data_IF_678877076058
#
_entry.id   IF_678877076058
#
_cell.length_a   1.000
_cell.length_b   1.000
_cell.length_c   1.000
_cell.angle_alpha   90.00
_cell.angle_beta   90.00
_cell.angle_gamma   90.00
#
_symmetry.space_group_name_H-M   'P 1'
#
loop_
_entity.id
_entity.type
_entity.pdbx_description
1 polymer ?
#
# COMPACT_ATOMS: atom_id res chain seq x y z
N UNK A 1 60.75 -19.30 -63.71
CA UNK A 1 61.34 -17.92 -64.47
C UNK A 1 60.30 -17.03 -64.78
N UNK A 2 60.51 -15.38 -63.75
CA UNK A 2 59.71 -14.46 -63.80
C UNK A 2 58.50 -14.19 -64.26
N UNK A 3 57.67 -13.61 -64.02
CA UNK A 3 57.54 -11.96 -62.76
C UNK A 3 56.53 -11.53 -62.58
N UNK A 4 55.77 -11.08 -61.35
CA UNK A 4 55.14 -10.19 -60.96
C UNK A 4 53.53 -9.43 -61.73
N UNK A 5 53.00 -8.57 -60.98
CA UNK A 5 52.08 -7.83 -61.29
C UNK A 5 50.96 -7.95 -61.03
N UNK A 6 49.94 -8.04 -60.02
CA UNK A 6 49.82 -6.65 -59.20
C UNK A 6 48.43 -5.79 -59.88
N UNK A 7 47.63 -5.71 -59.44
CA UNK A 7 46.67 -4.77 -59.02
C UNK A 7 45.44 -4.23 -60.01
N UNK A 8 44.31 -4.27 -59.07
CA UNK A 8 42.89 -3.22 -59.06
C UNK A 8 42.07 -2.99 -60.65
N UNK A 9 41.11 -2.96 -60.73
CA UNK A 9 40.27 -2.24 -60.09
C UNK A 9 38.59 -1.99 -60.59
N UNK A 10 37.80 -2.09 -59.83
CA UNK A 10 36.13 -1.07 -59.88
C UNK A 10 35.67 -1.61 -60.91
N UNK A 11 34.30 -1.93 -61.13
CA UNK A 11 33.02 -1.18 -60.14
C UNK A 11 31.85 -2.00 -60.95
N UNK A 12 30.79 -2.21 -59.72
CA UNK A 12 29.36 -1.46 -60.35
C UNK A 12 28.27 -2.52 -60.98
N UNK A 13 27.62 -3.08 -60.83
CA UNK A 13 26.30 -2.78 -59.75
C UNK A 13 24.63 -3.95 -60.03
N UNK A 14 24.57 -4.40 -58.53
CA UNK A 14 23.19 -4.34 -58.25
C UNK A 14 22.51 -5.42 -57.82
N UNK A 15 22.58 -5.53 -56.15
CA UNK A 15 21.90 -5.14 -55.22
C UNK A 15 20.03 -6.11 -55.92
N UNK A 16 19.49 -6.84 -54.63
CA UNK A 16 19.83 -7.23 -53.67
C UNK A 16 18.22 -8.01 -53.63
N UNK A 17 17.90 -9.21 -52.68
CA UNK A 17 16.79 -9.77 -51.64
C UNK A 17 17.36 -10.07 -50.55
N UNK A 18 17.22 -9.69 -49.83
CA UNK A 18 16.76 -10.00 -48.45
C UNK A 18 16.13 -11.28 -47.57
N UNK A 19 16.86 -12.21 -46.92
CA UNK A 19 16.42 -12.41 -45.66
C UNK A 19 17.00 -12.33 -44.34
N UNK A 20 16.76 -11.61 -43.40
CA UNK A 20 17.21 -11.75 -41.55
C UNK A 20 16.03 -11.63 -41.09
N UNK A 21 15.05 -12.24 -40.76
CA UNK A 21 13.71 -12.33 -39.40
C UNK A 21 15.08 -12.97 -38.29
N UNK A 22 15.33 -11.68 -37.20
CA UNK A 22 15.89 -12.27 -35.99
C UNK A 22 14.60 -11.74 -35.11
N UNK A 23 13.62 -13.04 -34.75
CA UNK A 23 12.53 -12.74 -33.78
C UNK A 23 12.76 -12.96 -32.46
N UNK A 24 13.34 -11.89 -31.89
CA UNK A 24 13.33 -12.18 -30.50
C UNK A 24 11.79 -11.57 -29.58
N UNK A 25 11.23 -12.79 -28.94
CA UNK A 25 9.92 -12.38 -28.54
C UNK A 25 10.63 -12.08 -26.61
N UNK A 26 10.55 -10.81 -26.60
CA UNK A 26 10.79 -10.51 -25.54
C UNK A 26 9.46 -10.36 -24.84
N UNK A 27 8.65 -11.74 -24.23
CA UNK A 27 7.24 -11.21 -23.40
C UNK A 27 8.13 -10.64 -22.46
N UNK A 28 7.29 -9.21 -22.17
CA UNK A 28 7.28 -8.65 -21.25
C UNK A 28 5.72 -8.65 -20.35
N UNK A 29 6.04 -9.40 -19.35
CA UNK A 29 5.16 -9.74 -17.85
C UNK A 29 4.80 -8.66 -17.35
N UNK A 30 3.60 -7.36 -18.08
CA UNK A 30 3.22 -6.82 -17.02
C UNK A 30 3.11 -7.23 -15.64
N UNK A 31 3.49 -6.80 -14.80
CA UNK A 31 2.84 -6.92 -13.45
C UNK A 31 1.57 -7.34 -13.20
N UNK A 32 0.63 -8.23 -12.68
CA UNK A 32 -0.87 -8.61 -12.32
C UNK A 32 -1.17 -7.33 -11.08
N UNK A 33 -2.29 -7.33 -12.07
CA UNK A 33 -2.73 -5.94 -10.70
C UNK A 33 -3.05 -6.59 -9.49
N UNK A 34 -2.70 -6.68 -8.58
CA UNK A 34 -3.05 -6.97 -7.00
C UNK A 34 -4.54 -6.86 -6.94
N UNK A 35 -4.90 -8.03 -6.21
CA UNK A 35 -6.25 -8.14 -6.05
C UNK A 35 -6.54 -7.24 -4.75
N UNK A 36 -7.90 -6.72 -4.36
CA UNK A 36 -8.19 -6.12 -3.37
C UNK A 36 -8.05 -7.06 -2.20
N UNK A 37 -8.19 -8.58 -2.41
CA UNK A 37 -7.80 -9.78 -1.22
C UNK A 37 -6.07 -9.32 -1.07
N UNK A 38 -5.71 -8.82 -1.72
CA UNK A 38 -4.19 -8.33 -1.36
C UNK A 38 -3.88 -8.07 -0.52
N UNK A 39 -4.84 -6.59 -0.76
CA UNK A 39 -4.76 -5.07 0.45
C UNK A 39 -5.12 -5.61 1.51
N UNK A 40 -6.17 -6.11 1.42
CA UNK A 40 -6.84 -6.70 2.89
C UNK A 40 -5.47 -7.58 3.52
N UNK A 41 -5.12 -8.66 3.02
CA UNK A 41 -3.98 -9.38 3.25
C UNK A 41 -2.86 -8.64 4.00
N UNK A 42 -2.23 -7.70 3.24
CA UNK A 42 -1.84 -6.10 4.10
C UNK A 42 -1.61 -5.71 4.99
N UNK A 43 -3.20 -5.33 5.44
CA UNK A 43 -3.48 -4.76 6.39
C UNK A 43 -3.47 -5.62 7.81
N UNK A 44 -3.91 -6.61 7.08
CA UNK A 44 -3.58 -8.25 8.43
C UNK A 44 -2.28 -8.19 9.13
N UNK A 45 -1.67 -8.21 8.04
CA UNK A 45 0.20 -8.61 8.17
C UNK A 45 0.83 -7.50 9.02
N UNK A 46 0.30 -6.00 8.43
CA UNK A 46 1.45 -4.59 8.57
C UNK A 46 0.53 -3.63 9.28
N UNK A 47 1.01 -3.36 10.39
CA UNK A 47 0.85 -2.14 11.55
C UNK A 47 0.29 -0.94 10.46
N UNK A 48 1.61 -0.91 9.82
CA UNK A 48 2.28 0.59 9.03
C UNK A 48 2.23 0.10 7.61
N UNK A 49 1.82 1.13 6.46
CA UNK A 49 2.00 0.72 5.21
C UNK A 49 1.76 2.46 4.99
N UNK A 50 3.12 3.11 4.68
CA UNK A 50 3.25 4.44 4.09
C UNK A 50 3.55 4.27 2.60
N UNK A 51 2.90 4.58 1.33
CA UNK A 51 3.04 4.32 0.43
C UNK A 51 4.20 5.13 -0.44
N UNK A 52 4.56 6.16 0.37
CA UNK A 52 5.64 7.53 -0.06
C UNK A 52 6.37 7.11 1.36
N UNK A 53 6.55 8.30 1.77
CA UNK A 53 7.54 8.86 2.71
C UNK A 53 7.13 8.55 4.39
N UNK A 54 7.80 7.94 5.35
CA UNK A 54 7.70 8.23 6.81
C UNK A 54 8.50 8.85 7.37
N UNK A 55 8.17 9.49 8.50
CA UNK A 55 8.72 10.06 9.77
C UNK A 55 7.68 9.77 10.64
N UNK A 56 8.48 9.37 11.93
CA UNK A 56 7.91 9.22 13.58
C UNK A 56 9.60 9.22 14.22
N UNK A 57 8.90 9.42 15.26
CA UNK A 57 9.80 9.53 16.44
C UNK A 57 8.95 8.62 17.84
N UNK A 58 8.51 8.01 17.36
CA UNK A 58 7.21 6.96 18.44
C UNK A 58 7.39 5.73 17.64
N UNK A 59 6.87 5.07 18.61
CA UNK A 59 6.70 3.17 18.32
C UNK A 59 5.78 2.86 17.29
N UNK A 60 5.93 1.82 16.55
CA UNK A 60 5.29 1.15 15.59
C UNK A 60 5.24 -0.19 16.48
N UNK A 61 4.15 -0.28 16.77
CA UNK A 61 3.86 -1.60 16.90
C UNK A 61 3.79 -3.06 15.75
N UNK A 62 4.21 -4.34 15.47
CA UNK A 62 4.11 -4.82 14.51
C UNK A 62 4.91 -4.62 13.32
N UNK A 63 4.40 -5.21 12.08
CA UNK A 63 5.49 -4.47 10.89
C UNK A 63 5.07 -3.93 10.28
N UNK A 64 5.99 -3.13 9.12
CA UNK A 64 6.23 -1.74 9.08
C UNK A 64 6.54 -1.92 7.42
N UNK A 65 5.72 -1.11 6.32
CA UNK A 65 6.24 -1.14 5.18
C UNK A 65 6.01 0.24 4.90
N UNK A 66 7.19 0.98 4.08
CA UNK A 66 7.50 2.53 3.95
C UNK A 66 7.99 2.16 1.94
N UNK A 67 7.22 2.38 1.23
CA UNK A 67 7.52 3.22 -0.34
C UNK A 67 8.46 3.61 -0.13
N UNK A 68 8.96 4.90 0.32
CA UNK A 68 9.81 6.09 -0.19
C UNK A 68 10.96 5.78 1.22
N UNK A 69 11.24 6.66 1.98
CA UNK A 69 12.20 6.93 2.80
C UNK A 69 11.40 7.11 4.31
N UNK A 70 12.78 6.25 5.14
CA UNK A 70 12.41 6.25 6.55
C UNK A 70 12.82 7.18 7.24
N UNK A 71 12.63 8.31 8.00
CA UNK A 71 13.14 9.67 8.91
C UNK A 71 12.98 9.32 10.52
N UNK A 72 13.78 10.17 10.75
CA UNK A 72 12.99 10.07 12.03
C UNK A 72 13.96 9.35 13.18
N UNK A 73 13.24 9.28 13.99
CA UNK A 73 13.61 8.19 15.30
C UNK A 73 12.35 6.69 15.31
N UNK A 74 12.40 6.08 16.34
CA UNK A 74 10.99 5.25 16.90
C UNK A 74 11.64 3.90 17.28
N UNK A 75 10.88 3.20 17.74
CA UNK A 75 10.77 1.65 18.06
C UNK A 75 9.76 0.72 16.98
N UNK A 76 10.46 0.26 16.41
CA UNK A 76 9.35 -0.77 15.22
C UNK A 76 9.59 -2.67 15.97
N UNK A 77 8.18 -2.73 15.10
CA UNK A 77 8.23 -4.48 15.78
C UNK A 77 7.68 -4.59 16.86
N UNK A 78 7.60 -3.02 18.05
CA UNK A 78 7.44 -3.47 19.05
C UNK A 78 6.12 -4.30 19.38
N UNK A 79 5.85 -5.28 20.47
CA UNK A 79 4.69 -6.04 20.51
C UNK A 79 4.19 -6.89 19.34
N UNK A 80 5.11 -7.31 18.48
CA UNK A 80 4.89 -8.26 17.26
C UNK A 80 4.84 -9.67 17.58
N UNK A 81 4.36 -10.39 18.57
CA UNK A 81 4.93 -11.62 18.72
C UNK A 81 3.01 -12.63 18.71
N UNK A 82 2.66 -12.71 17.34
CA UNK A 82 1.34 -13.66 17.39
C UNK A 82 0.10 -12.83 17.69
N UNK A 83 0.06 -11.40 17.95
CA UNK A 83 -0.86 -10.40 17.96
C UNK A 83 -1.42 -9.84 16.26
N UNK A 84 -0.31 -10.14 15.00
CA UNK A 84 -0.32 -9.65 14.21
C UNK A 84 -0.86 -11.05 12.85
N UNK A 85 -1.37 -11.11 12.05
CA UNK A 85 -1.71 -11.84 11.62
C UNK A 85 -0.11 -12.62 10.90
N UNK A 86 -0.33 -14.07 10.61
CA UNK A 86 0.97 -14.50 10.04
C UNK A 86 1.87 -14.10 8.93
N UNK A 87 3.10 -13.72 9.07
CA UNK A 87 3.54 -12.93 7.56
C UNK A 87 4.69 -13.77 7.44
N UNK A 88 5.17 -13.52 6.18
CA UNK A 88 6.66 -13.96 5.82
C UNK A 88 7.31 -12.43 5.45
N UNK A 89 6.87 -11.26 5.26
CA UNK A 89 7.17 -9.97 5.08
C UNK A 89 8.56 -10.01 6.05
N UNK A 90 9.64 -9.06 6.01
CA UNK A 90 10.43 -8.32 6.64
C UNK A 90 9.46 -7.88 7.55
N UNK A 91 10.04 -7.60 9.02
CA UNK A 91 9.69 -6.97 10.15
C UNK A 91 9.46 -5.11 9.64
N UNK A 92 10.53 -4.44 9.11
CA UNK A 92 10.69 -3.33 8.10
C UNK A 92 11.09 -3.64 6.86
N UNK A 93 10.36 -2.83 6.03
CA UNK A 93 10.45 -2.79 4.69
C UNK A 93 10.02 -1.46 4.25
N UNK A 94 11.61 -0.77 3.59
CA UNK A 94 11.71 0.48 2.79
C UNK A 94 11.90 0.41 1.89
N UNK A 95 11.52 1.29 0.59
CA UNK A 95 11.58 1.31 -1.13
C UNK A 95 12.85 2.02 -0.97
N UNK A 96 13.46 3.09 -0.54
CA UNK A 96 14.16 4.03 -0.10
C UNK A 96 15.41 4.02 1.19
N UNK A 97 16.07 5.27 1.51
CA UNK A 97 16.75 5.26 2.58
C UNK A 97 16.19 4.99 3.98
N UNK A 98 16.84 4.29 5.37
CA UNK A 98 16.77 4.49 6.58
C UNK A 98 17.37 5.47 6.70
N UNK A 99 17.40 6.16 7.63
CA UNK A 99 18.01 7.85 8.03
C UNK A 99 17.39 7.66 9.86
N UNK A 100 17.84 8.25 10.70
CA UNK A 100 18.19 8.81 12.19
C UNK A 100 17.72 7.37 12.79
N UNK A 101 18.16 7.41 14.08
CA UNK A 101 18.03 6.19 15.02
C UNK A 101 16.76 5.19 15.17
N UNK A 102 16.85 4.15 14.72
CA UNK A 102 15.95 2.95 14.69
C UNK A 102 15.86 1.68 16.03
N UNK A 103 14.93 1.85 16.78
CA UNK A 103 15.24 0.52 17.51
C UNK A 103 14.25 -0.75 17.08
N UNK A 104 14.71 -2.15 16.23
CA UNK A 104 14.10 -3.02 15.73
C UNK A 104 13.72 -4.05 16.72
N UNK A 105 12.87 -4.37 17.26
CA UNK A 105 12.35 -5.64 18.26
C UNK A 105 12.49 -6.70 17.55
N UNK A 106 13.12 -7.75 17.66
CA UNK A 106 12.98 -9.11 17.26
C UNK A 106 11.93 -9.48 17.77
N UNK A 107 11.27 -9.60 18.89
CA UNK A 107 10.31 -10.33 20.00
C UNK A 107 10.22 -11.66 19.04
N UNK A 108 11.41 -12.21 20.10
CA UNK A 108 11.15 -13.59 19.76
C UNK A 108 10.96 -14.43 18.37
N UNK A 109 10.99 -13.43 17.44
CA UNK A 109 11.01 -14.20 15.73
C UNK A 109 12.14 -14.53 15.49
N UNK A 110 12.33 -15.74 14.76
CA UNK A 110 13.61 -16.08 14.45
C UNK A 110 14.44 -15.48 13.29
N UNK A 111 15.51 -15.02 13.88
CA UNK A 111 16.20 -14.10 12.58
C UNK A 111 15.23 -13.22 11.83
N UNK A 112 14.32 -12.68 12.04
CA UNK A 112 13.32 -11.14 11.45
C UNK A 112 14.51 -10.34 10.49
N UNK A 113 13.91 -10.11 9.51
CA UNK A 113 14.30 -9.50 8.39
C UNK A 113 14.01 -7.65 7.76
N UNK A 114 15.08 -7.51 8.17
CA UNK A 114 15.01 -5.48 7.55
C UNK A 114 15.97 -5.50 6.33
N UNK A 115 14.89 -4.63 4.70
CA UNK A 115 14.91 -4.63 3.89
C UNK A 115 15.15 -3.28 3.66
N UNK A 116 16.51 -2.08 2.99
CA UNK A 116 15.99 -1.13 2.21
C UNK A 116 16.63 -1.48 1.15
N UNK A 117 15.46 -0.43 -0.04
CA UNK A 117 16.00 -0.10 -1.12
C UNK A 117 17.25 0.75 -1.10
N UNK A 118 17.78 1.53 -0.05
CA UNK A 118 18.87 2.47 -0.29
C UNK A 118 19.85 2.03 1.01
N UNK A 119 20.37 2.79 1.50
CA UNK A 119 21.01 3.37 2.31
C UNK A 119 20.11 2.56 3.81
N UNK A 120 20.91 2.23 5.02
CA UNK A 120 20.32 1.87 6.15
C UNK A 120 20.89 2.69 7.05
N UNK A 121 20.85 3.55 7.84
CA UNK A 121 21.52 4.44 8.70
C UNK A 121 21.42 3.59 10.12
N UNK A 122 21.64 4.09 11.26
CA UNK A 122 22.05 3.79 12.32
C UNK A 122 20.64 2.87 13.28
N UNK A 123 20.56 1.91 13.64
CA UNK A 123 19.98 1.41 13.93
C UNK A 123 20.57 0.60 15.62
N UNK A 124 19.51 0.12 16.37
CA UNK A 124 19.54 -0.95 17.47
C UNK A 124 18.97 -2.20 17.36
N UNK A 125 19.87 -3.31 17.17
CA UNK A 125 18.91 -4.46 16.81
C UNK A 125 18.55 -5.27 18.27
N UNK A 126 17.58 -5.13 18.24
CA UNK A 126 17.19 -6.30 19.23
C UNK A 126 16.78 -7.39 19.37
N UNK A 127 17.92 -8.38 19.03
CA UNK A 127 18.08 -9.50 18.20
C UNK A 127 18.68 -10.15 17.54
N UNK A 128 18.45 -11.10 17.11
CA UNK A 128 19.90 -11.17 15.34
C UNK A 128 19.01 -11.02 14.47
N UNK A 129 19.23 -10.38 13.52
CA UNK A 129 18.45 -10.10 12.42
C UNK A 129 19.06 -10.49 10.84
N UNK A 130 18.71 -10.70 9.89
CA UNK A 130 19.06 -9.97 8.71
C UNK A 130 18.95 -8.94 7.86
N UNK A 131 19.72 -7.88 7.95
CA UNK A 131 19.51 -6.44 7.30
C UNK A 131 20.30 -6.54 6.01
N UNK A 132 19.45 -6.20 4.86
CA UNK A 132 19.54 -6.36 3.40
C UNK A 132 19.82 -4.89 2.58
N UNK A 133 20.47 -4.31 2.36
CA UNK A 133 20.67 -2.93 1.75
C UNK A 133 20.98 -2.57 0.35
N UNK A 134 20.19 -1.80 -0.27
CA UNK A 134 21.07 -2.14 -1.94
C UNK A 134 21.79 -0.77 -2.00
N UNK A 135 21.83 0.06 -1.03
CA UNK A 135 22.95 1.11 -0.67
C UNK A 135 23.90 0.07 0.84
N UNK A 136 24.28 1.23 1.54
CA UNK A 136 25.36 1.07 2.56
C UNK A 136 24.46 0.75 3.90
N UNK A 137 25.77 0.57 4.60
CA UNK A 137 24.82 -0.15 6.11
C UNK A 137 25.96 0.85 7.08
N UNK A 138 25.58 1.67 8.03
CA UNK A 138 25.86 2.20 8.67
C UNK A 138 25.78 1.71 10.13
N UNK A 139 25.26 0.84 10.11
CA UNK A 139 24.83 0.33 11.73
C UNK A 139 26.38 -0.10 12.31
N UNK A 140 26.38 0.49 13.32
CA UNK A 140 27.71 0.48 14.29
C UNK A 140 27.71 -1.14 15.16
N UNK A 141 26.61 -1.56 15.98
CA UNK A 141 26.43 -2.35 16.31
C UNK A 141 25.65 -3.94 15.79
N UNK A 142 26.53 -4.65 15.66
CA UNK A 142 26.14 -5.81 14.60
C UNK A 142 25.81 -7.05 15.21
N UNK A 143 25.37 -7.16 16.54
CA UNK A 143 24.84 -7.96 17.60
C UNK A 143 24.44 -9.47 17.07
N UNK A 144 25.47 -10.12 16.29
CA UNK A 144 25.46 -11.35 15.67
C UNK A 144 24.71 -11.42 14.61
N UNK A 145 24.12 -10.24 14.09
CA UNK A 145 23.26 -10.35 12.91
C UNK A 145 24.14 -9.85 11.48
N UNK A 146 22.99 -11.03 10.56
CA UNK A 146 23.65 -10.84 9.01
C UNK A 146 23.36 -9.96 8.06
N UNK A 147 24.54 -9.16 7.23
CA UNK A 147 24.47 -7.98 6.61
C UNK A 147 24.53 -7.68 5.46
N UNK A 148 23.97 -7.51 4.34
CA UNK A 148 24.35 -7.46 3.26
C UNK A 148 23.93 -6.27 2.32
N UNK A 149 24.86 -5.97 2.19
CA UNK A 149 25.60 -4.10 1.54
C UNK A 149 25.44 -4.39 0.08
N UNK A 150 24.73 -3.33 -0.69
CA UNK A 150 24.86 -3.46 -2.42
C UNK A 150 23.94 -5.13 -2.42
N UNK A 151 22.85 -5.54 -1.68
CA UNK A 151 22.12 -6.59 -1.64
C UNK A 151 20.82 -6.51 -3.06
N UNK A 152 20.60 -7.24 -4.32
CA UNK A 152 19.47 -6.93 -4.74
C UNK A 152 18.40 -7.08 -3.66
N UNK A 153 17.69 -5.64 -3.61
CA UNK A 153 16.30 -5.68 -2.64
C UNK A 153 15.36 -5.46 -3.61
N UNK A 154 14.00 -6.81 -3.64
CA UNK A 154 13.15 -5.73 -4.61
C UNK A 154 12.09 -5.52 -3.60
N UNK A 155 12.13 -4.16 -3.18
CA UNK A 155 10.43 -4.14 -2.64
C UNK A 155 9.36 -3.46 -3.16
N UNK A 156 8.18 -4.42 -3.25
CA UNK A 156 7.32 -3.89 -3.73
C UNK A 156 6.41 -2.68 -4.09
N UNK A 157 5.61 -2.41 -4.61
CA UNK A 157 4.87 -0.99 -4.79
C UNK A 157 3.27 -1.16 -4.52
N UNK A 158 2.63 -0.93 -3.46
CA UNK A 158 1.45 -1.36 -3.17
C UNK A 158 0.17 -0.29 -3.39
N UNK A 159 1.09 0.95 -3.88
CA UNK A 159 -0.25 2.19 -3.90
C UNK A 159 -1.17 1.87 -5.27
N UNK A 160 -0.98 1.09 -6.11
CA UNK A 160 -2.13 0.74 -6.82
C UNK A 160 -3.08 -0.14 -6.35
N UNK A 161 -2.64 -1.61 -5.59
CA UNK A 161 -3.31 -2.35 -4.52
C UNK A 161 -4.14 -1.79 -3.44
N UNK A 162 -3.53 -0.59 -2.89
CA UNK A 162 -4.42 0.00 -1.56
C UNK A 162 -5.63 1.24 -2.33
N UNK A 163 -5.09 1.65 -3.25
CA UNK A 163 -5.88 2.88 -4.48
C UNK A 163 -7.14 2.00 -4.89
N UNK A 164 -6.78 0.82 -5.83
CA UNK A 164 -7.71 -0.36 -5.81
C UNK A 164 -8.65 -0.74 -5.09
N UNK A 165 -8.03 -1.39 -3.94
CA UNK A 165 -9.10 -1.89 -2.86
C UNK A 165 -9.86 -0.27 -2.03
N UNK A 166 -9.41 0.57 -1.77
CA UNK A 166 -10.40 2.44 -1.09
C UNK A 166 -11.80 2.54 -2.38
N UNK A 167 -10.90 2.39 -3.40
CA UNK A 167 -12.31 2.22 -4.67
C UNK A 167 -13.14 1.36 -4.48
N UNK A 168 -12.84 0.31 -4.18
CA UNK A 168 -13.57 -0.91 -4.25
C UNK A 168 -14.35 -1.05 -3.19
N UNK A 169 -13.97 -0.71 -1.83
CA UNK A 169 -15.25 -0.45 -0.65
C UNK A 169 -16.04 0.30 -0.47
N UNK A 170 -15.14 1.46 -1.26
CA UNK A 170 -16.19 2.80 -1.72
C UNK A 170 -17.43 2.18 -2.92
N UNK A 171 -17.48 1.83 -3.46
CA UNK A 171 -18.60 1.10 -4.33
C UNK A 171 -19.47 -0.09 -3.27
N UNK A 172 -18.83 -0.66 -2.54
CA UNK A 172 -19.73 -1.57 -1.73
C UNK A 172 -21.59 -1.02 -1.19
N UNK A 173 -22.29 -1.32 -1.34
CA UNK A 173 -23.36 -1.19 -0.75
C UNK A 173 -23.82 -0.98 0.34
N UNK A 174 -24.60 0.37 1.17
CA UNK A 174 -25.00 0.16 2.66
C UNK A 174 -25.91 -1.13 2.88
N UNK A 175 -25.39 -1.66 3.76
CA UNK A 175 -25.94 -2.74 4.54
C UNK A 175 -27.36 -2.52 5.46
N UNK A 176 -27.50 -1.48 5.47
CA UNK A 176 -28.60 -0.58 6.30
C UNK A 176 -28.80 -0.30 7.70
N UNK A 177 -27.22 0.15 7.79
CA UNK A 177 -26.92 0.67 9.55
C UNK A 177 -27.49 1.99 9.56
N UNK A 178 -27.33 2.11 10.37
CA UNK A 178 -27.80 3.68 11.30
C UNK A 178 -26.87 4.72 12.39
N UNK A 179 -27.15 5.78 12.44
CA UNK A 179 -26.10 6.61 13.12
C UNK A 179 -27.30 7.70 14.09
N UNK A 180 -27.11 7.90 15.29
CA UNK A 180 -27.71 8.45 16.36
C UNK A 180 -27.17 9.43 17.12
N UNK A 181 -27.31 10.86 17.73
CA UNK A 181 -26.62 11.57 18.75
C UNK A 181 -27.49 11.01 20.13
N UNK A 182 -26.61 10.54 21.06
CA UNK A 182 -26.64 10.66 22.55
C UNK A 182 -26.05 11.17 22.78
N UNK A 183 -27.16 12.71 23.20
CA UNK A 183 -25.97 13.71 23.76
C UNK A 183 -25.01 14.43 23.18
N UNK A 184 -23.76 14.23 23.28
CA UNK A 184 -22.49 14.79 22.30
C UNK A 184 -22.30 13.04 22.08
N UNK A 185 -22.70 11.99 22.11
CA UNK A 185 -21.93 11.46 21.50
C UNK A 185 -22.53 10.32 20.19
N UNK A 186 -21.60 10.47 18.85
CA UNK A 186 -22.16 9.72 18.12
C UNK A 186 -22.41 8.03 17.97
N UNK A 187 -23.51 7.54 18.24
CA UNK A 187 -23.67 5.90 18.84
C UNK A 187 -23.60 5.95 17.05
N UNK A 188 -22.56 4.78 16.75
CA UNK A 188 -22.84 3.98 15.49
C UNK A 188 -23.46 2.32 15.34
N UNK A 189 -25.02 2.25 14.75
CA UNK A 189 -25.38 1.41 14.81
C UNK A 189 -25.20 0.33 13.60
N UNK A 190 -24.51 -0.40 13.61
CA UNK A 190 -24.03 -0.55 12.30
C UNK A 190 -25.14 -2.16 12.00
N UNK A 191 -25.36 -2.75 10.54
CA UNK A 191 -26.19 -3.87 10.18
C UNK A 191 -25.10 -4.61 9.53
N UNK A 192 -24.90 -6.02 9.60
CA UNK A 192 -24.37 -7.26 9.02
C UNK A 192 -25.13 -7.67 7.74
N UNK A 193 -24.73 -8.08 6.72
CA UNK A 193 -24.73 -8.79 5.78
C UNK A 193 -24.83 -10.78 6.08
N UNK A 194 -25.12 -11.06 5.61
CA UNK A 194 -25.22 -12.91 5.91
C UNK A 194 -23.94 -13.44 6.14
N UNK A 195 -22.86 -12.85 5.77
CA UNK A 195 -21.10 -12.87 6.07
C UNK A 195 -20.71 -12.14 7.16
N UNK A 196 -21.26 -11.42 7.85
CA UNK A 196 -20.92 -10.55 8.94
C UNK A 196 -20.18 -9.30 8.70
N UNK A 197 -20.23 -8.58 7.28
CA UNK A 197 -19.73 -8.01 6.57
C UNK A 197 -21.07 -6.36 6.90
N UNK A 198 -20.49 -5.29 7.43
CA UNK A 198 -21.33 -3.95 7.55
C UNK A 198 -20.86 -3.06 6.69
N UNK A 199 -21.21 -2.78 5.76
CA UNK A 199 -21.04 -1.60 5.04
C UNK A 199 -21.97 -0.07 5.40
N UNK A 200 -21.40 0.89 5.52
CA UNK A 200 -21.75 2.12 5.92
C UNK A 200 -21.12 3.31 5.31
N UNK A 201 -21.85 4.00 4.70
CA UNK A 201 -21.80 4.93 3.44
C UNK A 201 -21.73 6.38 4.91
N UNK A 202 -20.72 7.12 4.86
CA UNK A 202 -20.74 8.09 6.00
C UNK A 202 -21.03 9.34 4.97
N UNK A 203 -21.38 9.29 3.82
CA UNK A 203 -21.76 10.60 2.84
C UNK A 203 -22.59 12.12 3.68
N UNK A 204 -24.04 10.97 4.69
CA UNK A 204 -24.55 12.37 5.30
C UNK A 204 -24.16 12.78 6.42
N UNK A 205 -22.98 12.01 6.97
CA UNK A 205 -22.45 12.68 8.56
C UNK A 205 -21.08 13.31 8.29
N UNK A 206 -20.17 12.92 6.96
CA UNK A 206 -19.17 13.84 6.42
C UNK A 206 -18.83 14.90 7.36
N UNK A 207 -19.94 15.58 7.20
CA UNK A 207 -19.36 17.28 7.57
C UNK A 207 -19.81 17.45 8.98
N UNK A 208 -20.19 16.54 9.90
CA UNK A 208 -19.59 16.16 11.27
C UNK A 208 -18.53 15.92 11.55
N UNK A 209 -17.86 14.56 10.72
CA UNK A 209 -16.79 13.75 11.06
C UNK A 209 -15.41 15.00 10.79
N UNK A 210 -15.86 16.32 10.11
CA UNK A 210 -15.16 17.12 9.57
C UNK A 210 -14.70 18.55 10.20
N UNK A 211 -16.07 18.46 11.31
CA UNK A 211 -15.58 19.69 12.17
C UNK A 211 -15.31 19.77 13.35
N UNK A 212 -14.18 18.97 13.57
CA UNK A 212 -13.09 18.81 14.40
C UNK A 212 -13.37 18.83 15.90
N UNK A 213 -14.76 18.08 16.44
CA UNK A 213 -15.49 17.28 18.01
C UNK A 213 -16.70 18.72 17.98
N UNK A 214 -16.76 19.60 17.03
CA UNK A 214 -18.10 20.63 17.30
C UNK A 214 -19.22 20.32 17.21
N UNK A 215 -19.75 18.71 16.63
CA UNK A 215 -21.04 18.44 16.31
C UNK A 215 -21.41 17.36 17.34
N UNK A 216 -20.22 16.28 17.90
CA UNK A 216 -20.00 15.48 18.77
C UNK A 216 -18.45 15.37 19.46
N UNK A 217 -18.56 15.43 20.67
CA UNK A 217 -17.32 15.27 21.59
C UNK A 217 -16.72 13.47 21.74
N UNK A 218 -17.40 12.68 21.26
CA UNK A 218 -17.09 11.25 21.38
C UNK A 218 -17.93 10.47 20.59
N UNK A 219 -17.64 9.47 20.37
CA UNK A 219 -17.67 8.06 19.02
C UNK A 219 -18.00 7.06 19.59
N UNK A 220 -19.27 6.00 19.85
CA UNK A 220 -19.11 4.83 20.09
C UNK A 220 -19.94 4.08 18.99
N UNK A 221 -19.90 2.75 19.58
CA UNK A 221 -20.31 1.70 18.30
C UNK A 221 -21.41 0.96 19.32
N UNK A 222 -22.44 0.38 19.42
CA UNK A 222 -23.22 -0.71 19.77
C UNK A 222 -22.27 -1.85 20.49
N UNK A 223 -22.80 -2.49 21.35
CA UNK A 223 -22.13 -3.80 21.74
C UNK A 223 -22.11 -5.03 20.89
N UNK A 224 -23.48 -4.94 20.38
CA UNK A 224 -23.44 -6.24 18.67
C UNK A 224 -22.67 -5.61 18.06
N UNK A 225 -21.83 -4.78 17.50
CA UNK A 225 -20.81 -4.14 15.93
C UNK A 225 -19.83 -5.19 16.55
N UNK A 226 -19.24 -5.44 17.94
CA UNK A 226 -18.02 -6.24 17.89
C UNK A 226 -18.15 -7.50 17.86
N UNK A 227 -19.24 -8.53 17.24
CA UNK A 227 -19.44 -9.63 16.91
C UNK A 227 -19.31 -9.40 15.16
N UNK A 228 -19.30 -8.56 14.76
CA UNK A 228 -19.31 -8.53 12.81
C UNK A 228 -17.72 -8.66 12.69
N UNK A 229 -17.75 -9.51 11.68
CA UNK A 229 -16.53 -9.55 10.43
C UNK A 229 -15.54 -8.37 10.53
N UNK A 230 -16.71 -7.65 9.71
CA UNK A 230 -15.31 -6.75 9.43
C UNK A 230 -17.14 -5.07 9.34
N UNK A 231 -16.66 -4.01 9.52
CA UNK A 231 -17.31 -2.90 9.28
C UNK A 231 -17.02 -2.02 8.39
N UNK A 232 -16.89 -1.39 7.21
CA UNK A 232 -16.52 -0.50 6.55
C UNK A 232 -16.96 0.82 6.86
N UNK A 233 -16.50 1.77 6.93
CA UNK A 233 -16.79 3.14 7.32
C UNK A 233 -16.53 4.11 5.96
N UNK A 234 -16.78 4.02 5.38
CA UNK A 234 -16.65 4.69 3.91
C UNK A 234 -16.86 6.02 3.86
N UNK A 235 -15.49 6.95 3.82
CA UNK A 235 -15.79 8.15 4.60
C UNK A 235 -15.47 9.61 3.56
N UNK A 236 -16.19 10.00 3.02
CA UNK A 236 -16.16 11.28 1.69
C UNK A 236 -15.66 12.08 2.50
N UNK A 237 -14.57 13.07 1.72
CA UNK A 237 -13.87 14.19 2.09
C UNK A 237 -12.41 14.55 1.83
N UNK A 238 -11.89 15.71 1.79
CA UNK A 238 -10.57 15.58 1.12
C UNK A 238 -9.71 15.70 2.48
N UNK A 239 -10.12 16.79 3.64
CA UNK A 239 -9.78 17.06 4.75
C UNK A 239 -10.61 16.68 6.07
N UNK A 240 -9.79 16.14 6.93
CA UNK A 240 -10.18 15.40 8.16
C UNK A 240 -9.20 16.22 9.81
N UNK A 241 -9.85 16.77 10.92
CA UNK A 241 -9.15 16.71 12.28
C UNK A 241 -10.16 16.08 13.07
N UNK A 242 -9.72 14.57 13.58
CA UNK A 242 -10.18 14.05 14.80
C UNK A 242 -9.90 13.98 15.74
N UNK A 243 -10.74 14.77 16.56
CA UNK A 243 -10.73 15.91 18.27
C UNK A 243 -11.50 15.16 19.32
N UNK A 244 -12.44 13.81 18.76
CA UNK A 244 -12.96 13.04 19.56
C UNK A 244 -12.70 11.95 20.11
N UNK A 245 -13.40 11.63 21.40
CA UNK A 245 -12.84 10.35 22.04
C UNK A 245 -13.63 8.73 21.60
N UNK A 246 -13.04 8.12 21.90
CA UNK A 246 -13.87 6.65 21.58
C UNK A 246 -14.50 6.11 22.79
N UNK A 247 -15.54 5.86 23.13
CA UNK A 247 -16.20 5.31 24.08
C UNK A 247 -16.80 3.65 23.74
N UNK A 248 -15.71 2.81 25.04
CA UNK A 248 -16.17 1.61 24.77
C UNK A 248 -16.49 0.75 26.18
N UNK A 249 -16.89 -0.57 25.83
CA UNK A 249 -17.29 -1.20 26.93
C UNK A 249 -18.04 -1.25 27.96
N UNK A 250 -19.15 -2.24 28.87
CA UNK A 250 -20.61 -1.78 29.09
C UNK A 250 -21.56 -2.20 28.49
N UNK A 251 -22.38 -0.60 27.65
CA UNK A 251 -23.25 -0.86 26.52
C UNK A 251 -23.02 -0.62 24.97
N UNK A 252 -21.49 -0.69 25.15
CA UNK A 252 -20.84 -0.15 23.94
C UNK A 252 -19.91 -1.39 23.15
N UNK A 253 -19.67 -1.84 22.43
CA UNK A 253 -18.17 -2.66 21.93
C UNK A 253 -17.01 -2.23 22.81
N UNK A 254 -16.16 -3.32 23.14
CA UNK A 254 -15.36 -3.61 23.26
C UNK A 254 -14.15 -2.81 21.92
N UNK A 255 -13.19 -1.44 22.64
CA UNK A 255 -12.10 -1.15 21.48
C UNK A 255 -11.61 -1.87 21.16
N UNK A 256 -10.60 -2.77 21.84
CA UNK A 256 -9.73 -3.47 21.34
C UNK A 256 -10.36 -4.48 19.84
N UNK A 257 -10.74 -5.30 20.60
CA UNK A 257 -11.78 -6.07 19.64
C UNK A 257 -12.27 -4.94 17.79
N UNK A 258 -13.06 -3.91 18.68
CA UNK A 258 -13.58 -3.31 17.66
C UNK A 258 -12.46 -3.12 16.43
N UNK A 259 -11.20 -2.19 16.83
CA UNK A 259 -10.24 -2.12 16.38
C UNK A 259 -9.71 -3.18 15.09
N UNK A 260 -9.65 -4.09 15.66
CA UNK A 260 -9.40 -5.65 13.92
C UNK A 260 -10.69 -5.45 13.32
N UNK A 261 -11.80 -5.26 13.75
CA UNK A 261 -13.25 -5.41 12.60
C UNK A 261 -13.08 -4.34 11.51
N UNK A 262 -12.76 -2.86 12.55
CA UNK A 262 -13.41 -1.23 11.84
C UNK A 262 -12.08 -1.76 10.53
N UNK A 263 -12.79 -0.86 9.66
CA UNK A 263 -12.37 -0.19 8.58
C UNK A 263 -12.30 1.34 7.94
N UNK A 264 -12.02 1.92 8.49
CA UNK A 264 -12.21 3.59 7.92
C UNK A 264 -11.55 3.61 6.81
N UNK A 265 -12.22 3.51 5.80
CA UNK A 265 -12.13 3.94 4.09
C UNK A 265 -12.09 5.55 3.83
N UNK A 266 -11.03 6.18 3.89
CA UNK A 266 -11.05 7.46 3.60
C UNK A 266 -10.68 7.56 2.03
N UNK A 267 -11.60 7.28 1.06
CA UNK A 267 -11.18 7.41 -0.65
C UNK A 267 -10.73 8.12 -1.15
N UNK A 268 -11.12 9.67 -0.55
CA UNK A 268 -10.75 10.90 -0.98
C UNK A 268 -9.85 11.77 -0.56
N UNK A 269 -9.69 11.08 0.89
CA UNK A 269 -8.53 12.16 1.73
C UNK A 269 -7.39 12.57 1.19
N UNK A 270 -6.89 13.89 1.42
CA UNK A 270 -5.44 13.74 1.11
C UNK A 270 -4.63 14.54 2.07
N UNK A 271 -5.35 15.02 3.64
CA UNK A 271 -4.91 15.06 5.37
C UNK A 271 -5.96 14.27 6.00
N UNK A 272 -5.26 13.85 6.75
CA UNK A 272 -5.81 13.16 8.11
C UNK A 272 -4.85 14.38 9.66
N UNK A 273 -5.99 14.24 10.09
CA UNK A 273 -5.45 14.48 11.83
C UNK A 273 -5.40 14.09 12.96
N UNK A 274 -5.12 13.31 13.88
CA UNK A 274 -5.65 13.12 14.35
C UNK A 274 -5.42 13.12 16.12
N UNK A 275 -6.04 13.62 16.57
CA UNK A 275 -5.30 14.55 18.12
C UNK A 275 -5.99 13.57 18.97
N UNK A 276 -6.84 12.88 18.77
CA UNK A 276 -7.18 11.67 20.04
C UNK A 276 -6.91 10.47 19.52
N UNK A 277 -6.75 9.60 20.61
CA UNK A 277 -6.67 8.04 20.40
C UNK A 277 -7.79 7.50 19.69
N UNK A 278 -7.64 6.87 18.58
CA UNK A 278 -8.23 6.29 17.34
C UNK A 278 -8.39 5.01 17.38
N UNK A 279 -9.31 4.25 16.80
CA UNK A 279 -9.81 2.75 16.58
C UNK A 279 -10.00 2.13 16.00
N UNK A 280 -9.98 1.39 15.03
CA UNK A 280 -9.75 0.63 13.72
C UNK A 280 -9.10 1.11 13.09
N UNK A 281 -8.85 0.10 11.50
CA UNK A 281 -7.84 0.28 10.84
C UNK A 281 -8.67 1.67 9.67
N UNK A 282 -7.26 2.16 9.25
CA UNK A 282 -7.04 3.41 8.49
C UNK A 282 -6.63 2.82 6.87
N UNK A 283 -7.51 3.65 6.31
CA UNK A 283 -7.63 3.44 4.90
C UNK A 283 -7.70 4.31 4.04
N UNK A 284 -6.69 5.11 3.76
CA UNK A 284 -6.11 6.56 3.05
C UNK A 284 -5.22 6.66 2.03
N UNK A 285 -5.34 5.95 1.24
CA UNK A 285 -4.21 5.74 0.22
C UNK A 285 -3.14 6.92 -0.75
N UNK A 286 -4.18 8.01 -0.49
CA UNK A 286 -4.09 9.66 -1.21
C UNK A 286 -3.27 10.16 -0.04
N UNK A 287 -3.44 10.09 1.48
CA UNK A 287 -3.41 10.93 2.74
C UNK A 287 -2.03 11.45 3.20
N UNK A 288 -1.86 12.42 2.92
CA UNK A 288 -1.05 12.60 4.64
C UNK A 288 -1.55 12.10 5.54
N UNK A 289 -0.82 11.31 6.83
CA UNK A 289 -1.67 11.47 8.05
C UNK A 289 -0.52 12.22 9.33
N UNK A 290 -1.11 13.00 10.32
CA UNK A 290 -0.34 13.15 11.30
C UNK A 290 -1.09 12.63 12.14
N UNK A 291 -0.29 12.15 13.86
CA UNK A 291 -1.11 11.58 14.92
C UNK A 291 -0.59 12.53 16.13
N UNK A 292 -1.63 12.64 17.10
CA UNK A 292 -0.63 13.28 18.36
C UNK A 292 -0.83 12.04 19.69
N UNK A 293 -1.65 11.21 19.47
CA UNK A 293 -1.74 9.39 20.08
C UNK A 293 -1.67 8.56 19.24
N UNK A 294 -2.17 7.79 20.14
CA UNK A 294 -2.04 6.20 20.00
C UNK A 294 -3.14 6.05 18.60
N UNK A 295 -2.86 5.33 17.62
CA UNK A 295 -3.80 4.93 16.57
C UNK A 295 -3.78 3.40 16.53
N UNK A 296 -4.88 2.84 16.94
CA UNK A 296 -5.28 1.11 17.18
C UNK A 296 -5.56 0.60 15.50
N UNK A 297 -4.24 0.31 15.56
CA UNK A 297 -5.35 -0.58 14.00
C UNK A 297 -4.30 -0.53 13.10
N UNK A 298 -4.29 -1.50 11.56
CA UNK A 298 -3.67 -1.07 11.07
C UNK A 298 -3.77 0.13 9.99
N UNK A 299 -2.53 1.27 9.49
CA UNK A 299 -2.70 2.37 9.19
C UNK A 299 -2.14 2.22 7.33
N UNK A 300 -2.82 2.52 6.77
CA UNK A 300 -2.56 2.92 4.94
C UNK A 300 -2.49 3.76 5.08
N UNK A 301 -1.19 4.50 4.73
CA UNK A 301 -1.12 6.03 3.72
C UNK A 301 -0.52 6.21 2.75
N UNK A 302 -0.61 7.43 1.98
CA UNK A 302 0.48 8.03 1.42
C UNK A 302 1.79 8.59 1.91
N UNK A 303 1.63 9.34 3.19
CA UNK A 303 2.74 9.89 3.92
C UNK A 303 2.47 10.20 5.08
N UNK A 304 3.49 9.47 6.16
CA UNK A 304 3.12 9.56 7.16
C UNK A 304 4.35 10.22 8.15
N UNK A 305 3.32 11.04 9.08
CA UNK A 305 4.15 11.94 10.26
C UNK A 305 3.40 11.65 11.07
N UNK A 306 4.40 10.78 11.88
CA UNK A 306 3.73 10.54 13.41
C UNK A 306 4.34 11.29 14.39
N UNK A 307 3.31 11.37 15.04
CA UNK A 307 3.84 12.23 16.33
C UNK A 307 3.16 11.31 18.00
N UNK A 308 2.90 10.33 17.25
CA UNK A 308 1.68 8.92 18.46
C UNK A 308 2.69 8.09 17.78
N UNK A 309 2.50 6.99 19.06
CA UNK A 309 2.27 5.53 18.43
C UNK A 309 1.44 4.89 17.16
N UNK A 310 2.00 3.85 17.04
CA UNK A 310 0.45 3.04 15.87
C UNK A 310 0.82 1.54 16.76
N UNK A 311 -0.17 1.45 17.33
CA UNK A 311 -0.23 0.09 18.03
C UNK A 311 -0.83 -1.17 17.00
N UNK A 312 -1.02 -2.41 18.06
CA UNK A 312 -1.56 -3.71 17.49
C UNK A 312 -2.74 -3.41 18.16
N UNK A 313 -4.04 -4.02 17.45
CA UNK A 313 -4.29 -5.05 16.42
C UNK A 313 -4.20 -4.69 15.39
N UNK A 314 -3.86 -5.00 14.02
CA UNK A 314 -4.15 -5.31 12.77
C UNK A 314 -5.41 -5.72 12.13
N UNK A 315 -5.97 -5.18 11.17
CA UNK A 315 -7.29 -5.46 10.60
C UNK A 315 -7.46 -7.20 10.59
N UNK A 316 -8.49 -7.62 11.05
CA UNK A 316 -8.89 -9.10 11.13
C UNK A 316 -10.42 -9.85 10.86
N UNK A 317 -10.72 -8.83 9.94
CA UNK A 317 -11.89 -9.56 9.39
C UNK A 317 -11.81 -10.60 8.08
N UNK A 318 -12.42 -11.78 8.56
CA UNK A 318 -12.16 -12.60 6.67
C UNK A 318 -13.42 -12.28 5.73
N UNK A 319 -14.29 -12.21 6.08
CA UNK A 319 -15.37 -12.42 4.94
C UNK A 319 -15.61 -11.35 4.16
N UNK A 320 -14.89 -10.49 4.05
CA UNK A 320 -15.18 -9.61 3.19
C UNK A 320 -14.56 -9.99 1.77
N UNK A 321 -15.33 -9.67 1.00
CA UNK A 321 -15.64 -10.07 -0.72
C UNK A 321 -15.78 -9.22 -1.47
N UNK A 322 -15.13 -9.46 -2.94
CA UNK A 322 -15.31 -8.40 -3.69
C UNK A 322 -16.05 -9.50 -5.03
N UNK A 323 -17.15 -9.45 -5.86
CA UNK A 323 -17.34 -9.87 -6.99
C UNK A 323 -15.84 -9.37 -7.72
N UNK A 324 -15.37 -10.01 -8.60
CA UNK A 324 -14.24 -9.55 -9.29
C UNK A 324 -14.31 -8.30 -10.27
N UNK A 325 -13.23 -7.63 -10.42
CA UNK A 325 -13.17 -6.41 -10.69
C UNK A 325 -14.44 -5.95 -12.09
N UNK A 326 -14.91 -5.31 -12.18
CA UNK A 326 -15.32 -4.72 -13.86
C UNK A 326 -14.87 -4.83 -14.70
N UNK A 327 -14.26 -5.76 -15.63
CA UNK A 327 -13.56 -5.60 -16.88
C UNK A 327 -13.13 -3.87 -16.98
N UNK A 328 -12.49 -3.69 -17.48
CA UNK A 328 -11.91 -2.16 -17.86
C UNK A 328 -13.02 -1.90 -18.68
N UNK A 329 -13.80 -0.69 -18.37
CA UNK A 329 -15.45 -0.16 -18.85
C UNK A 329 -14.57 -0.12 -20.53
N UNK A 330 -15.24 -0.99 -21.55
CA UNK A 330 -15.43 -0.60 -22.61
C UNK A 330 -16.22 -1.47 -23.51
N UNK A 331 -17.85 -1.29 -23.53
CA UNK A 331 -18.42 -1.66 -24.66
C UNK A 331 -20.00 -2.21 -24.36
N UNK A 332 -20.84 -1.97 -24.09
CA UNK A 332 -22.24 -2.26 -24.25
C UNK A 332 -22.71 -3.27 -23.97
N UNK A 333 -24.01 -3.68 -23.36
CA UNK A 333 -24.55 -4.90 -22.86
C UNK A 333 -24.93 -5.68 -23.62
N UNK A 334 -24.11 -7.22 -23.76
CA UNK A 334 -24.50 -8.38 -24.67
C UNK A 334 -23.80 -8.98 -24.88
N UNK A 335 -23.73 -10.22 -23.83
CA UNK A 335 -23.25 -11.53 -24.01
C UNK A 335 -21.85 -11.98 -24.26
N UNK A 336 -20.99 -12.74 -23.77
CA UNK A 336 -20.06 -13.27 -24.22
C UNK A 336 -18.78 -13.13 -23.73
N UNK A 337 -17.80 -13.90 -22.65
CA UNK A 337 -16.33 -13.84 -22.49
C UNK A 337 -15.56 -13.81 -23.75
N UNK A 338 -14.93 -12.67 -23.87
CA UNK A 338 -13.67 -13.05 -24.36
C UNK A 338 -12.77 -11.88 -23.82
N UNK A 339 -11.93 -12.17 -23.40
CA UNK A 339 -10.87 -11.21 -22.95
C UNK A 339 -10.06 -10.39 -23.81
N UNK A 340 -10.25 -8.83 -23.81
CA UNK A 340 -9.71 -7.98 -25.14
C UNK A 340 -8.67 -8.03 -24.52
N UNK A 341 -7.17 -8.05 -25.54
CA UNK A 341 -5.43 -7.57 -24.98
C UNK A 341 -5.31 -6.35 -24.93
N UNK A 342 -5.20 -5.56 -24.45
CA UNK A 342 -4.84 -3.84 -24.12
C UNK A 342 -3.22 -4.49 -24.97
N UNK A 343 -2.57 -3.37 -25.29
CA UNK A 343 -2.64 -2.49 -26.65
C UNK A 343 -1.93 -2.87 -27.56
N UNK A 344 -1.44 -3.71 -28.71
CA UNK A 344 -0.90 -3.53 -29.97
C UNK A 344 -0.45 -2.70 -30.38
N UNK A 345 -1.63 -1.55 -29.75
CA UNK A 345 -1.64 -0.11 -31.38
C UNK A 345 -0.36 0.89 -31.06
N UNK A 346 -0.15 0.54 -29.46
CA UNK A 346 1.30 1.60 -29.11
C UNK A 346 2.52 0.54 -29.81
N UNK A 347 2.89 -0.64 -29.78
CA UNK A 347 3.81 -1.38 -30.64
C UNK A 347 4.14 -0.89 -32.01
N UNK A 348 2.16 -0.88 -33.09
CA UNK A 348 2.76 -0.40 -34.06
C UNK A 348 2.71 0.79 -34.74
N UNK A 349 2.63 2.18 -33.26
CA UNK A 349 2.36 3.23 -33.78
C UNK A 349 4.02 3.24 -33.55
N UNK A 350 4.86 3.18 -32.80
CA UNK A 350 6.55 3.08 -32.41
C UNK A 350 6.82 2.46 -34.25
N UNK A 351 6.50 1.43 -34.36
CA UNK A 351 7.35 0.36 -35.22
C UNK A 351 6.95 0.93 -37.08
N UNK A 352 5.73 2.22 -36.97
CA UNK A 352 5.20 3.31 -37.89
C UNK A 352 6.31 4.30 -38.00
N UNK A 353 6.26 5.30 -36.63
CA UNK A 353 7.09 5.88 -36.78
C UNK A 353 8.72 5.94 -36.82
N UNK A 354 9.27 4.56 -36.63
CA UNK A 354 10.68 3.84 -36.86
C UNK A 354 10.87 3.77 -38.57
N UNK A 355 10.02 3.02 -38.88
CA UNK A 355 9.48 2.86 -40.49
C UNK A 355 9.65 3.99 -40.99
N UNK A 356 8.85 5.12 -40.73
CA UNK A 356 9.27 6.45 -41.32
C UNK A 356 10.16 7.33 -41.58
N UNK A 357 11.63 7.33 -40.21
CA UNK A 357 12.52 7.85 -40.17
C UNK A 357 13.24 6.81 -40.88
N UNK A 358 13.04 5.84 -40.97
CA UNK A 358 14.20 5.24 -41.96
C UNK A 358 13.95 5.30 -43.86
N UNK A 359 12.76 5.34 -44.26
CA UNK A 359 11.98 6.12 -45.18
C UNK A 359 12.52 7.63 -45.45
N UNK A 360 12.62 8.51 -44.56
CA UNK A 360 13.29 9.60 -44.44
C UNK A 360 14.91 9.68 -44.70
N UNK A 361 15.76 9.01 -44.08
CA UNK A 361 16.92 9.04 -44.02
C UNK A 361 17.32 8.64 -45.80
N UNK A 362 16.17 7.78 -46.41
CA UNK A 362 16.78 7.28 -47.67
C UNK A 362 16.31 8.11 -48.92
N UNK A 363 15.50 9.15 -48.65
CA UNK A 363 15.10 10.43 -49.84
C UNK A 363 16.17 11.44 -49.61
N UNK A 364 17.21 11.41 -48.31
CA UNK A 364 18.17 12.50 -48.63
C UNK A 364 19.29 12.23 -48.47
N UNK A 365 19.43 10.67 -49.07
CA UNK A 365 20.65 10.17 -49.58
C UNK A 365 20.48 9.72 -51.08
N UNK A 366 20.01 10.14 -51.40
CA UNK A 366 19.95 9.97 -53.47
C UNK A 366 19.65 11.22 -53.61
#
# INVERSE_FOLDING_TARGET
MQRRGNMLSLRKSIVSRTAVAAAVAAAFAAPAAATPIEGLQIMRELNLVALGNASTNHDVEGRTYVGGNLTGGGTFNKGGQGNETASNRPVLQVGGNITGMKNIQSNGLSNPVVEAGGHVGNMNLNGTFTVRAGGSIGIQNKNQSTFEEGAQVSIPYFGDTFNDLSFQLAQLSDTGGSYHLDGQTLVVDPVADMSGVAVMDLGDVNSMLQSGGSYFSSIAFNDDAEAMDTIVMNVGGSSFSFDDNFLGGGIYADLMSLSSNVIWNFYEAVTLDFNREFFGSILAPLATITNQNALNGSVVVNTAQLNGEVHLSTYGGQNLTFSDPPGPIGGNPGGGSESVPAPAALGLLAFGLAGAGIARRRRKAG
#
